data_IF_598729483750
#
_entry.id   IF_598729483750
#
_cell.length_a   1.000
_cell.length_b   1.000
_cell.length_c   1.000
_cell.angle_alpha   90.00
_cell.angle_beta   90.00
_cell.angle_gamma   90.00
#
_symmetry.space_group_name_H-M   'P 1'
#
loop_
_entity.id
_entity.type
_entity.pdbx_description
1 polymer ?
#
# COMPACT_ATOMS: atom_id res chain seq x y z
N UNK A 1 0.59 10.07 18.73
CA UNK A 1 -0.46 9.28 18.02
C UNK A 1 0.69 7.75 18.54
N UNK A 2 0.37 6.87 19.04
CA UNK A 2 0.48 5.62 19.14
C UNK A 2 0.73 5.22 17.69
N UNK A 3 1.66 4.45 17.53
CA UNK A 3 1.65 3.42 16.13
C UNK A 3 1.15 1.78 16.99
N UNK A 4 -0.02 1.60 16.51
CA UNK A 4 -0.20 -0.14 17.14
C UNK A 4 0.48 -1.07 15.59
N UNK A 5 1.23 -2.24 16.52
CA UNK A 5 2.00 -3.23 15.37
C UNK A 5 1.08 -4.67 15.77
N UNK A 6 0.65 -4.60 14.08
CA UNK A 6 -0.07 -6.07 13.52
C UNK A 6 0.84 -6.96 12.52
N UNK A 7 0.51 -8.01 13.38
CA UNK A 7 1.36 -9.23 12.26
C UNK A 7 0.27 -10.28 11.90
N UNK A 8 0.54 -10.13 10.97
CA UNK A 8 -0.25 -11.49 9.90
C UNK A 8 0.65 -12.69 9.59
N UNK A 9 0.70 -13.53 9.62
CA UNK A 9 1.22 -14.51 8.80
C UNK A 9 1.06 -14.83 7.17
N UNK A 10 -0.44 -14.46 6.78
CA UNK A 10 -0.60 -14.26 5.35
C UNK A 10 -1.32 -12.84 5.17
N UNK A 11 -1.55 -12.12 3.77
CA UNK A 11 -2.23 -11.29 3.45
C UNK A 11 -3.44 -11.14 4.36
N UNK A 12 -4.20 -12.55 4.27
CA UNK A 12 -5.85 -12.03 4.42
C UNK A 12 -5.64 -12.14 6.10
N UNK A 13 -4.83 -12.62 7.28
CA UNK A 13 -4.90 -12.48 8.31
C UNK A 13 -4.29 -11.11 8.78
N UNK A 14 -3.34 -11.25 8.35
CA UNK A 14 -2.77 -9.12 7.86
C UNK A 14 -3.89 -8.44 8.15
N UNK A 15 -4.69 -8.66 6.73
CA UNK A 15 -5.76 -7.27 6.92
C UNK A 15 -6.79 -6.97 8.10
N UNK A 16 -7.35 -9.31 8.37
CA UNK A 16 -8.01 -9.45 9.23
C UNK A 16 -7.92 -8.68 10.30
N UNK A 17 -6.60 -8.97 11.23
CA UNK A 17 -5.92 -8.53 12.23
C UNK A 17 -5.98 -6.69 11.98
N UNK A 18 -5.69 -6.14 10.84
CA UNK A 18 -5.86 -4.95 11.10
C UNK A 18 -7.04 -4.13 11.14
N UNK A 19 -7.83 -4.53 10.87
CA UNK A 19 -9.17 -4.57 10.73
C UNK A 19 -9.62 -4.40 12.30
N UNK A 20 -9.44 -5.68 13.08
CA UNK A 20 -9.68 -5.95 14.39
C UNK A 20 -9.12 -4.95 14.91
N UNK A 21 -8.14 -4.04 14.97
CA UNK A 21 -7.32 -3.22 16.10
C UNK A 21 -8.06 -2.10 15.33
N UNK A 22 -8.83 -1.59 13.77
CA UNK A 22 -9.09 0.12 13.58
C UNK A 22 -10.53 -0.13 14.46
N UNK A 23 -11.02 -1.28 14.55
CA UNK A 23 -12.27 -1.49 15.11
C UNK A 23 -12.15 -1.31 16.73
N UNK A 24 -11.63 -2.26 17.57
CA UNK A 24 -11.00 -1.54 18.75
C UNK A 24 -10.56 -0.25 19.31
N UNK A 25 -9.32 0.11 18.26
CA UNK A 25 -8.67 1.18 18.85
C UNK A 25 -8.71 2.68 18.11
N UNK A 26 -9.21 2.29 16.69
CA UNK A 26 -9.45 3.35 16.09
C UNK A 26 -10.28 4.84 16.83
N UNK A 27 -9.86 5.63 16.32
CA UNK A 27 -10.40 7.13 16.59
C UNK A 27 -10.80 7.60 15.79
N UNK A 28 -12.09 8.15 16.25
CA UNK A 28 -13.32 8.84 15.64
C UNK A 28 -13.09 10.26 15.06
N UNK A 29 -12.50 10.75 13.59
CA UNK A 29 -12.83 12.02 13.65
C UNK A 29 -13.68 12.64 12.71
N UNK A 30 -13.87 13.68 12.40
CA UNK A 30 -14.63 14.43 11.03
C UNK A 30 -14.12 14.07 9.82
N UNK A 31 -14.82 13.90 8.76
CA UNK A 31 -13.67 13.76 7.26
C UNK A 31 -13.85 14.44 7.36
N UNK A 32 -12.40 14.86 6.20
CA UNK A 32 -11.62 15.87 5.54
C UNK A 32 -12.81 16.78 4.56
N UNK A 33 -14.04 15.82 3.94
CA UNK A 33 -14.84 16.72 3.06
C UNK A 33 -16.11 16.94 4.01
N UNK A 34 -16.24 18.34 4.74
CA UNK A 34 -16.80 19.70 5.35
C UNK A 34 -18.29 19.32 4.50
N UNK A 35 -18.67 18.82 3.51
CA UNK A 35 -20.00 18.59 3.13
C UNK A 35 -20.46 18.04 3.30
N UNK A 36 -19.96 16.76 3.90
CA UNK A 36 -20.39 15.22 4.52
C UNK A 36 -20.31 14.99 5.91
N UNK A 37 -21.48 14.81 6.34
CA UNK A 37 -21.49 14.45 7.97
C UNK A 37 -20.71 13.31 8.02
N UNK A 38 -19.87 12.63 7.29
CA UNK A 38 -19.09 11.44 7.29
C UNK A 38 -18.17 11.60 8.53
N UNK A 39 -17.96 10.48 9.16
CA UNK A 39 -17.01 10.27 10.39
C UNK A 39 -16.15 9.18 9.76
N UNK A 40 -15.37 9.58 9.68
CA UNK A 40 -13.99 8.54 9.22
C UNK A 40 -13.46 8.08 10.64
N UNK A 41 -13.31 6.67 10.87
CA UNK A 41 -12.44 6.03 11.62
C UNK A 41 -10.62 5.40 11.45
N UNK A 42 -9.89 6.11 11.96
CA UNK A 42 -8.32 5.81 11.72
C UNK A 42 -7.93 5.20 12.57
N UNK A 43 -6.78 4.62 12.75
CA UNK A 43 -5.65 4.43 12.54
C UNK A 43 -4.05 4.29 12.13
N UNK A 44 -3.15 4.24 12.97
CA UNK A 44 -1.46 4.27 12.92
C UNK A 44 -1.09 2.85 13.02
N UNK A 45 -0.96 2.04 12.04
CA UNK A 45 -0.23 1.17 12.24
C UNK A 45 0.98 0.36 11.24
N UNK A 46 1.53 -0.22 11.68
CA UNK A 46 2.94 -1.20 11.04
C UNK A 46 2.04 -2.24 11.10
N UNK A 47 1.99 -2.78 9.48
CA UNK A 47 1.36 -4.07 9.46
C UNK A 47 2.43 -4.83 9.42
N UNK A 48 3.33 -6.25 9.78
CA UNK A 48 4.29 -7.32 9.16
C UNK A 48 3.38 -8.33 8.79
N UNK A 49 3.90 -8.76 7.71
CA UNK A 49 3.39 -10.20 6.83
C UNK A 49 4.80 -11.17 7.11
N UNK A 50 4.54 -12.30 7.81
CA UNK A 50 5.39 -12.80 7.49
C UNK A 50 5.78 -13.88 6.43
N UNK A 51 4.65 -13.97 5.96
CA UNK A 51 5.08 -14.88 4.55
C UNK A 51 3.37 -14.63 4.00
N UNK A 52 3.60 -13.84 3.02
CA UNK A 52 2.81 -12.75 2.05
C UNK A 52 2.50 -13.70 1.00
N UNK A 53 2.94 -15.22 0.82
CA UNK A 53 2.98 -16.31 -0.55
C UNK A 53 1.85 -17.55 -0.05
N UNK A 54 1.83 -17.31 1.25
CA UNK A 54 1.19 -18.63 2.04
C UNK A 54 -0.53 -17.85 1.94
N UNK A 55 -1.03 -19.18 1.58
CA UNK A 55 -3.01 -19.28 1.87
C UNK A 55 -3.45 -18.79 3.01
N UNK A 56 -4.50 -18.36 3.47
CA UNK A 56 -5.24 -17.66 2.43
C UNK A 56 -4.60 -16.32 1.39
N UNK A 57 -4.34 -16.29 0.84
CA UNK A 57 -3.60 -14.72 0.17
C UNK A 57 -5.54 -13.97 0.20
N UNK A 58 -6.06 -14.52 0.17
CA UNK A 58 -7.51 -12.81 0.03
C UNK A 58 -8.32 -13.34 1.12
N UNK A 59 -8.77 -12.17 1.90
CA UNK A 59 -9.63 -12.18 2.83
C UNK A 59 -10.75 -11.89 2.32
N UNK A 60 -11.90 -12.79 3.25
CA UNK A 60 -13.35 -12.88 3.10
C UNK A 60 -13.79 -11.12 3.00
N UNK A 61 -13.32 -10.29 3.78
CA UNK A 61 -13.26 -8.80 4.45
C UNK A 61 -13.30 -7.68 3.18
N UNK A 62 -12.19 -8.48 2.10
CA UNK A 62 -11.96 -8.16 0.98
C UNK A 62 -13.69 -7.07 0.15
N UNK A 63 -13.76 -6.05 0.25
CA UNK A 63 -15.37 -5.62 -0.63
C UNK A 63 -15.17 -5.80 -2.03
N UNK A 64 -14.00 -5.42 -2.73
CA UNK A 64 -13.85 -5.94 -4.04
C UNK A 64 -14.33 -7.34 -4.93
N UNK A 65 -14.09 -7.86 -3.73
CA UNK A 65 -14.06 -9.38 -4.17
C UNK A 65 -12.89 -9.68 -5.18
N UNK A 66 -13.15 -11.24 -5.89
CA UNK A 66 -11.80 -11.21 -6.48
C UNK A 66 -11.84 -10.91 -8.13
N UNK A 67 -12.73 -10.11 -8.63
CA UNK A 67 -13.03 -9.15 -10.02
C UNK A 67 -12.41 -8.08 -9.60
N UNK A 68 -12.43 -7.16 -8.25
CA UNK A 68 -12.10 -5.74 -8.93
C UNK A 68 -10.61 -6.03 -8.30
N UNK A 69 -9.91 -7.04 -7.59
CA UNK A 69 -8.69 -7.57 -7.00
C UNK A 69 -7.45 -7.63 -8.57
N UNK A 70 -8.42 -8.29 -9.59
CA UNK A 70 -7.72 -8.64 -11.03
C UNK A 70 -8.28 -7.13 -11.64
N UNK A 71 -8.98 -6.79 -11.51
CA UNK A 71 -8.99 -5.32 -12.66
C UNK A 71 -7.36 -4.38 -12.19
N UNK A 72 -7.89 -4.08 -10.51
CA UNK A 72 -6.54 -3.18 -9.80
C UNK A 72 -4.74 -4.02 -10.04
N UNK A 73 -5.24 -5.18 -9.85
CA UNK A 73 -3.67 -5.93 -10.69
C UNK A 73 -3.23 -5.45 -12.01
N UNK A 74 -4.25 -5.71 -12.87
CA UNK A 74 -3.85 -5.30 -14.24
C UNK A 74 -3.55 -3.89 -14.30
N UNK A 75 -4.45 -2.85 -13.80
CA UNK A 75 -3.89 -1.05 -13.53
C UNK A 75 -2.36 -1.34 -12.85
N UNK A 76 -1.97 -2.39 -11.58
CA UNK A 76 -1.25 -1.82 -11.12
C UNK A 76 0.17 -2.68 -11.92
N UNK A 77 -0.21 -3.43 -12.79
CA UNK A 77 1.39 -4.33 -12.74
C UNK A 77 1.63 -4.00 -14.39
N UNK A 78 -0.02 -3.60 -15.35
CA UNK A 78 0.72 -3.27 -16.70
C UNK A 78 -0.25 -2.17 -17.07
N UNK A 79 -0.53 -1.23 -16.43
CA UNK A 79 -0.74 0.44 -16.21
C UNK A 79 -2.04 0.24 -17.39
N UNK A 80 -2.89 -0.43 -17.49
CA UNK A 80 -4.29 -0.85 -18.13
C UNK A 80 -5.00 0.68 -18.27
N UNK A 81 -5.21 1.20 -17.23
CA UNK A 81 -5.99 2.49 -16.96
C UNK A 81 -4.76 4.02 -17.00
N UNK A 82 -3.75 3.47 -17.70
CA UNK A 82 -2.27 5.02 -17.69
C UNK A 82 -3.13 6.02 -19.03
N UNK A 83 -3.78 5.50 -19.58
CA UNK A 83 -4.12 6.50 -20.83
C UNK A 83 -5.62 7.31 -20.55
N UNK A 84 -6.49 6.57 -19.20
CA UNK A 84 -7.86 7.15 -18.89
C UNK A 84 -7.26 8.45 -18.38
N UNK A 85 -7.99 9.81 -19.21
CA UNK A 85 -8.09 11.13 -18.95
C UNK A 85 -8.47 11.56 -17.18
N UNK A 86 -9.36 10.83 -16.38
CA UNK A 86 -9.94 11.35 -15.36
C UNK A 86 -9.07 10.41 -13.82
N UNK A 87 -7.81 9.50 -14.34
CA UNK A 87 -7.23 9.25 -13.50
C UNK A 87 -6.09 10.56 -13.52
N UNK A 88 -5.71 11.09 -12.15
CA UNK A 88 -4.16 12.47 -12.70
C UNK A 88 -2.96 11.43 -12.39
N UNK A 89 -3.03 10.37 -11.98
CA UNK A 89 -1.85 8.95 -11.57
C UNK A 89 -2.68 7.86 -11.56
N UNK A 90 -1.74 7.16 -11.75
CA UNK A 90 -1.63 4.95 -11.40
C UNK A 90 -0.43 5.23 -11.03
N UNK A 91 -0.46 4.24 -9.98
CA UNK A 91 0.80 3.34 -9.24
C UNK A 91 1.78 2.85 -10.28
N UNK A 92 1.10 2.53 -11.49
CA UNK A 92 2.11 1.91 -13.04
C UNK A 92 3.06 2.95 -13.50
N UNK A 93 2.29 4.58 -13.83
CA UNK A 93 3.56 5.13 -14.37
C UNK A 93 4.00 6.02 -12.86
N UNK A 94 3.89 6.05 -11.65
CA UNK A 94 4.83 6.43 -10.80
C UNK A 94 5.87 5.78 -10.94
N UNK A 95 5.98 4.14 -10.70
CA UNK A 95 7.28 2.99 -10.67
C UNK A 95 7.32 2.83 -11.92
N UNK A 96 6.66 2.49 -13.09
CA UNK A 96 7.68 1.93 -14.06
C UNK A 96 8.90 2.12 -14.80
N UNK A 97 9.25 4.06 -14.12
CA UNK A 97 10.26 4.78 -14.80
C UNK A 97 11.58 3.81 -13.80
N UNK A 98 10.99 3.47 -12.74
CA UNK A 98 12.44 2.93 -11.49
C UNK A 98 12.43 1.87 -11.55
N UNK A 99 11.50 0.71 -12.25
CA UNK A 99 11.38 -0.57 -11.76
C UNK A 99 12.97 -1.23 -12.31
N UNK A 100 12.97 -1.36 -13.38
CA UNK A 100 14.37 -1.83 -13.83
C UNK A 100 15.95 -1.65 -13.14
N UNK A 101 15.54 -0.69 -12.70
CA UNK A 101 16.57 0.00 -11.44
C UNK A 101 17.04 -0.32 -10.54
N UNK A 102 16.12 -0.51 -9.88
CA UNK A 102 15.46 -0.98 -8.88
C UNK A 102 15.60 -2.81 -8.92
N UNK A 103 15.12 -3.42 -9.75
CA UNK A 103 15.55 -4.73 -9.84
C UNK A 103 16.73 -5.05 -9.97
N UNK A 104 17.67 -4.29 -10.68
CA UNK A 104 19.08 -4.24 -11.04
C UNK A 104 19.80 -3.91 -9.93
N UNK A 105 19.43 -2.75 -8.99
CA UNK A 105 20.09 -2.72 -8.03
C UNK A 105 19.76 -3.92 -6.80
N UNK A 106 19.17 -4.39 -6.53
CA UNK A 106 19.08 -5.81 -5.55
C UNK A 106 19.52 -6.68 -6.21
N UNK A 107 19.62 -7.21 -7.60
CA UNK A 107 20.25 -8.02 -8.65
C UNK A 107 22.14 -8.25 -8.69
N UNK A 108 22.89 -6.79 -8.81
CA UNK A 108 23.93 -6.19 -8.51
C UNK A 108 24.63 -6.07 -7.07
N UNK A 109 23.63 -6.08 -6.11
CA UNK A 109 24.41 -6.10 -4.56
C UNK A 109 23.45 -6.45 -3.65
N UNK A 110 23.02 -8.20 -3.63
CA UNK A 110 22.39 -8.57 -2.92
C UNK A 110 22.34 -8.09 -0.79
N UNK A 111 23.38 -6.63 -0.82
CA UNK A 111 23.05 -6.17 0.43
C UNK A 111 22.95 -4.99 0.55
N UNK A 112 22.42 -4.33 -0.75
CA UNK A 112 22.22 -2.99 -0.58
C UNK A 112 21.22 -2.39 0.18
N UNK A 113 21.24 -1.23 0.30
CA UNK A 113 20.30 -0.35 1.42
C UNK A 113 19.93 0.76 0.22
N UNK A 114 19.93 0.49 -0.85
CA UNK A 114 19.63 1.99 -2.23
C UNK A 114 18.70 1.35 -2.62
N UNK A 115 17.87 0.05 -2.78
CA UNK A 115 16.81 -0.07 -3.39
C UNK A 115 15.59 0.58 -2.66
N UNK A 116 15.40 1.70 -2.86
CA UNK A 116 14.67 2.65 -2.47
C UNK A 116 13.58 3.11 -3.55
N UNK A 117 12.33 3.42 -4.05
CA UNK A 117 11.73 4.12 -4.99
C UNK A 117 10.48 5.42 -4.05
N UNK A 118 11.15 6.28 -4.34
CA UNK A 118 10.04 7.36 -3.77
C UNK A 118 9.05 7.75 -5.10
N UNK A 119 7.35 7.34 -4.29
CA UNK A 119 6.84 7.44 -5.65
C UNK A 119 6.09 8.71 -5.66
N UNK A 120 6.18 9.15 -4.17
CA UNK A 120 5.16 10.05 -4.14
C UNK A 120 5.64 11.90 -4.33
N UNK A 121 7.13 11.53 -5.03
CA UNK A 121 7.97 12.74 -5.41
C UNK A 121 8.36 14.07 -4.20
N UNK A 122 8.31 14.84 -4.69
CA UNK A 122 8.07 16.26 -3.84
C UNK A 122 6.30 16.42 -3.57
N UNK A 123 6.38 16.50 -2.22
CA UNK A 123 4.53 16.47 -1.99
C UNK A 123 3.88 17.85 -2.19
N UNK A 124 3.38 17.69 -3.31
CA UNK A 124 2.31 19.07 -3.94
C UNK A 124 1.33 19.10 -2.99
N UNK A 125 1.41 20.34 -2.19
CA UNK A 125 0.12 20.50 -1.41
C UNK A 125 -0.68 21.02 -2.27
N UNK A 126 -0.45 21.59 -3.63
CA UNK A 126 -1.89 21.97 -4.59
C UNK A 126 -2.46 20.92 -5.18
N UNK A 127 -1.88 19.71 -5.22
CA UNK A 127 -2.43 18.31 -5.47
C UNK A 127 -3.55 17.56 -4.59
N UNK A 128 -4.70 18.14 -5.33
CA UNK A 128 -5.96 17.46 -4.04
C UNK A 128 -5.80 16.43 -3.94
N UNK A 129 -5.46 15.09 -4.73
CA UNK A 129 -5.28 13.96 -4.75
C UNK A 129 -3.93 13.37 -5.18
N UNK A 130 -2.78 13.69 -4.10
CA UNK A 130 -1.49 12.88 -3.91
C UNK A 130 -1.79 11.76 -3.84
N UNK A 131 -1.03 10.81 -4.42
CA UNK A 131 -0.69 9.17 -3.98
C UNK A 131 -0.65 8.71 -2.66
N UNK A 132 -0.98 7.70 -2.19
CA UNK A 132 -1.36 7.70 -0.98
C UNK A 132 0.06 6.23 -0.88
N UNK A 133 0.30 5.68 -1.57
CA UNK A 133 1.81 4.42 -1.39
C UNK A 133 3.00 5.73 -1.60
N UNK A 134 3.86 6.40 -0.88
CA UNK A 134 4.94 7.00 -0.79
C UNK A 134 5.61 6.65 -1.27
N UNK A 135 6.50 5.36 -0.87
CA UNK A 135 7.52 4.71 -0.70
C UNK A 135 7.79 3.09 -0.66
N UNK A 136 8.48 2.39 -1.88
CA UNK A 136 8.68 1.18 -1.63
C UNK A 136 10.33 0.82 -1.25
N UNK A 137 10.76 0.17 -0.12
CA UNK A 137 12.13 -0.32 0.04
C UNK A 137 12.39 -1.45 0.13
N UNK A 138 13.28 -2.17 -0.71
CA UNK A 138 13.47 -3.52 -0.82
C UNK A 138 15.27 -3.83 0.03
N UNK A 139 15.15 -4.67 0.28
CA UNK A 139 16.68 -5.02 0.92
C UNK A 139 16.53 -7.28 0.68
N UNK A 140 17.62 -7.59 0.39
CA UNK A 140 17.39 -9.15 0.55
C UNK A 140 18.87 -9.25 1.58
N UNK A 141 17.82 -9.83 3.00
CA UNK A 141 18.64 -10.76 4.46
C UNK A 141 18.58 -12.00 4.46
N UNK A 142 19.72 -12.41 4.30
CA UNK A 142 19.43 -14.46 4.61
C UNK A 142 18.69 -14.88 3.60
N UNK A 143 18.94 -14.55 2.51
CA UNK A 143 17.86 -15.21 1.24
C UNK A 143 16.84 -14.86 1.23
N UNK A 144 16.48 -13.66 1.76
CA UNK A 144 15.10 -13.50 1.81
C UNK A 144 14.61 -11.98 1.50
N UNK A 145 13.84 -11.92 0.33
CA UNK A 145 13.42 -10.16 -0.06
C UNK A 145 12.40 -9.89 1.28
N UNK A 146 12.77 -8.56 1.93
CA UNK A 146 12.56 -7.95 2.50
C UNK A 146 11.82 -6.73 1.55
N UNK A 147 10.53 -6.62 1.86
CA UNK A 147 9.65 -5.22 1.55
C UNK A 147 9.23 -4.63 2.44
N UNK A 148 9.00 -3.08 2.72
CA UNK A 148 8.83 -2.15 3.35
C UNK A 148 7.77 -0.94 2.45
N UNK A 149 6.68 -0.70 2.49
CA UNK A 149 5.90 0.06 2.00
C UNK A 149 5.07 1.06 3.03
N UNK A 150 5.34 2.18 2.91
CA UNK A 150 4.78 3.68 3.09
C UNK A 150 3.51 4.48 2.60
N UNK A 151 2.40 3.87 3.30
CA UNK A 151 1.40 4.29 2.54
C UNK A 151 0.78 5.86 3.84
N UNK A 152 0.83 6.81 2.88
CA UNK A 152 0.28 8.12 4.38
C UNK A 152 -1.14 8.26 4.44
N UNK A 153 -2.23 7.03 3.67
CA UNK A 153 -3.11 6.85 4.20
C UNK A 153 -3.43 6.07 3.00
N UNK A 154 -4.51 4.77 3.71
CA UNK A 154 -4.97 3.87 3.09
C UNK A 154 -6.88 3.90 3.37
N UNK A 155 -7.09 3.62 2.58
CA UNK A 155 -8.74 3.15 3.06
C UNK A 155 -9.08 1.53 2.88
N UNK A 156 -9.36 1.22 4.51
CA UNK A 156 -9.30 -0.15 4.75
C UNK A 156 -10.74 -1.28 3.90
N UNK A 157 -11.45 -0.33 3.45
CA UNK A 157 -12.48 -1.48 2.80
C UNK A 157 -13.21 -0.15 1.63
N UNK A 158 -12.38 -0.01 1.05
CA UNK A 158 -12.63 0.82 -0.42
C UNK A 158 -12.44 0.25 -1.33
#
# INVERSE_FOLDING_TARGET
MLYHHVTGNSLAEGLENALKVLHSDGIVYEGENQDREDKVKEISLVLNILNPLSEPMISKCMPSGLKGLMEYTEEFLRGSRDFEPYWEYTYHKLYAQYYDKFIDELRRNNTTRRACMNLGGAINFENPHPPCLQLIDANIREGKLHLSAFFRSNDAVK
#
